data_IF_405349527062
#
_entry.id   IF_405349527062
#
_cell.length_a   1.000
_cell.length_b   1.000
_cell.length_c   1.000
_cell.angle_alpha   90.00
_cell.angle_beta   90.00
_cell.angle_gamma   90.00
#
_symmetry.space_group_name_H-M   'P 1'
#
loop_
_entity.id
_entity.type
_entity.pdbx_description
1 polymer ?
#
# COMPACT_ATOMS: atom_id res chain seq x y z
N UNK A 1 3.43 18.87 -0.41
CA UNK A 1 3.05 17.19 -1.19
C UNK A 1 2.01 16.71 -1.13
N UNK A 2 0.51 16.90 0.16
CA UNK A 2 -0.35 16.34 -0.37
C UNK A 2 -1.47 16.67 -1.23
N UNK A 3 -1.74 17.93 -2.12
CA UNK A 3 -2.20 18.67 -2.61
C UNK A 3 -2.00 18.01 -3.93
N UNK A 4 -0.58 17.55 -4.36
CA UNK A 4 -0.20 17.34 -5.62
C UNK A 4 -0.51 15.31 -5.80
N UNK A 5 -0.38 15.27 -4.46
CA UNK A 5 -1.20 13.68 -4.01
C UNK A 5 -2.65 13.45 -4.75
N UNK A 6 -3.51 14.32 -4.31
CA UNK A 6 -4.44 14.05 -4.91
C UNK A 6 -5.09 15.09 -5.87
N UNK A 7 -4.25 15.65 -6.71
CA UNK A 7 -4.34 16.30 -8.11
C UNK A 7 -4.11 15.22 -9.52
N UNK A 8 -2.77 14.79 -8.50
CA UNK A 8 -2.20 13.50 -9.61
C UNK A 8 -3.14 12.00 -9.47
N UNK A 9 -3.59 11.41 -8.74
CA UNK A 9 -4.59 10.38 -8.19
C UNK A 9 -5.86 11.05 -8.56
N UNK A 10 -6.41 12.31 -8.89
CA UNK A 10 -7.74 12.06 -9.59
C UNK A 10 -7.60 12.48 -11.21
N UNK A 11 -6.46 12.65 -11.60
CA UNK A 11 -6.11 12.88 -12.98
C UNK A 11 -5.82 11.02 -13.32
N UNK A 12 -5.33 10.89 -12.60
CA UNK A 12 -4.87 9.10 -12.99
C UNK A 12 -6.35 8.56 -13.19
N UNK A 13 -7.55 8.58 -12.30
CA UNK A 13 -8.84 8.11 -12.09
C UNK A 13 -9.82 8.53 -13.61
N UNK A 14 -9.44 9.61 -13.61
CA UNK A 14 -10.59 10.48 -14.27
C UNK A 14 -10.14 10.46 -16.07
N UNK A 15 -8.83 10.44 -16.19
CA UNK A 15 -7.97 10.37 -17.30
C UNK A 15 -7.72 8.94 -17.98
N UNK A 16 -6.97 7.67 -16.71
CA UNK A 16 -6.75 6.44 -17.46
C UNK A 16 -7.78 5.44 -17.01
N UNK A 17 -8.68 6.03 -16.17
CA UNK A 17 -10.23 4.91 -15.55
C UNK A 17 -9.35 3.92 -14.74
N UNK A 18 -7.98 4.14 -14.04
CA UNK A 18 -7.38 3.19 -12.95
C UNK A 18 -8.34 3.54 -11.98
N UNK A 19 -8.84 2.42 -10.70
CA UNK A 19 -8.87 3.11 -9.81
C UNK A 19 -7.59 3.28 -8.39
N UNK A 20 -8.14 4.28 -8.17
CA UNK A 20 -6.84 4.91 -6.84
C UNK A 20 -7.23 5.10 -5.56
N UNK A 21 -5.86 4.98 -5.18
CA UNK A 21 -6.28 4.96 -3.70
C UNK A 21 -5.21 5.82 -3.17
N UNK A 22 -5.84 6.95 -2.14
CA UNK A 22 -4.97 7.76 -1.38
C UNK A 22 -4.38 7.12 0.15
N UNK A 23 -2.57 7.08 0.35
CA UNK A 23 -2.48 7.04 1.27
C UNK A 23 -1.54 7.59 2.10
N UNK A 24 -0.49 7.83 3.23
CA UNK A 24 -0.14 7.83 3.91
C UNK A 24 -0.52 9.50 4.73
N UNK A 25 0.17 11.08 4.10
CA UNK A 25 -0.40 11.57 4.78
C UNK A 25 -1.15 12.35 3.39
N UNK A 26 -1.73 11.45 2.55
CA UNK A 26 -2.90 11.96 1.74
C UNK A 26 -4.12 10.93 1.67
N UNK A 27 -3.99 9.95 2.88
CA UNK A 27 -5.00 9.44 2.88
C UNK A 27 -6.23 9.75 3.10
N UNK A 28 -7.13 9.58 3.35
CA UNK A 28 -8.82 10.31 3.04
C UNK A 28 -9.54 9.24 4.49
N UNK A 29 -9.03 8.07 4.83
CA UNK A 29 -8.93 7.52 5.92
C UNK A 29 -7.86 7.13 6.62
N UNK A 30 -8.90 6.77 7.49
CA UNK A 30 -7.14 6.53 9.20
C UNK A 30 -6.79 5.11 8.48
N UNK A 31 -7.47 4.25 8.21
CA UNK A 31 -7.01 2.97 8.26
C UNK A 31 -5.77 2.92 6.66
N UNK A 32 -6.06 4.10 5.49
CA UNK A 32 -5.46 3.97 4.47
C UNK A 32 -3.81 4.40 4.65
N UNK A 33 -3.80 4.89 5.88
CA UNK A 33 -2.36 5.36 5.98
C UNK A 33 -1.14 4.59 5.92
N UNK A 34 -2.00 3.23 6.29
CA UNK A 34 -0.78 1.76 5.90
C UNK A 34 -1.01 1.78 4.55
N UNK A 35 0.11 1.66 4.02
CA UNK A 35 -0.08 0.77 2.47
C UNK A 35 -0.39 -0.33 2.53
N UNK A 36 0.04 -1.06 3.22
CA UNK A 36 -0.34 -2.84 3.65
C UNK A 36 -1.78 -3.08 3.98
N UNK A 37 -2.66 -2.07 4.62
CA UNK A 37 -3.98 -2.07 4.69
C UNK A 37 -4.53 -2.34 3.22
N UNK A 38 -4.11 -1.21 2.67
CA UNK A 38 -4.70 -1.23 1.30
C UNK A 38 -4.18 -1.92 0.20
N UNK A 39 -2.92 -2.81 0.60
CA UNK A 39 -2.48 -4.11 -0.42
C UNK A 39 -2.96 -5.30 0.33
N UNK A 40 -3.99 -5.72 1.26
CA UNK A 40 -4.53 -6.47 1.84
C UNK A 40 -5.19 -7.81 0.20
N UNK A 41 -4.50 -8.81 0.35
CA UNK A 41 -4.73 -10.12 -0.27
C UNK A 41 -4.82 -9.36 -1.84
N UNK A 42 -3.85 -8.74 -2.57
CA UNK A 42 -3.05 -8.26 -3.28
C UNK A 42 -4.25 -7.94 -4.25
N UNK A 43 -3.74 -8.44 -5.79
CA UNK A 43 -4.70 -8.00 -6.70
C UNK A 43 -5.49 -8.86 -6.63
N UNK A 44 -5.80 -10.02 -6.15
CA UNK A 44 -7.22 -11.24 -6.53
C UNK A 44 -8.35 -10.65 -5.71
N UNK A 45 -7.87 -10.50 -4.42
CA UNK A 45 -8.51 -10.40 -3.37
C UNK A 45 -8.92 -9.17 -3.55
N UNK A 46 -8.25 -7.74 -4.05
CA UNK A 46 -9.00 -6.14 -4.61
C UNK A 46 -9.83 -6.39 -5.25
N UNK A 47 -9.40 -7.45 -6.85
CA UNK A 47 -10.68 -7.40 -7.92
C UNK A 47 -11.94 -8.40 -7.57
N UNK A 48 -11.91 -8.97 -6.35
CA UNK A 48 -13.21 -9.83 -6.36
C UNK A 48 -13.96 -8.46 -5.05
N UNK A 49 -13.12 -7.43 -4.35
CA UNK A 49 -13.83 -7.15 -2.96
C UNK A 49 -14.32 -5.11 -3.69
N UNK A 50 -14.01 -5.11 -4.58
CA UNK A 50 -13.54 -3.76 -5.48
C UNK A 50 -15.28 -3.76 -5.99
N UNK A 51 -15.93 -2.70 -5.49
CA UNK A 51 -17.45 -2.35 -6.24
C UNK A 51 -17.94 -3.28 -5.17
N UNK A 52 -18.04 -4.42 -4.43
CA UNK A 52 -18.87 -4.92 -3.93
C UNK A 52 -18.61 -4.74 -2.04
N UNK A 53 -17.60 -4.13 -1.73
CA UNK A 53 -17.74 -4.34 -0.47
C UNK A 53 -16.89 -2.10 -0.65
N UNK A 54 -17.85 -1.48 0.59
CA UNK A 54 -17.78 -0.15 0.80
C UNK A 54 -16.47 0.22 1.27
N UNK A 55 -15.43 -0.21 2.30
CA UNK A 55 -14.16 -0.57 2.39
C UNK A 55 -13.37 -0.63 1.32
N UNK A 56 -13.61 -1.11 -0.20
CA UNK A 56 -12.47 -0.83 -0.83
C UNK A 56 -12.67 -0.23 -2.16
N UNK A 57 -13.99 0.50 -1.84
CA UNK A 57 -13.90 1.65 -2.68
C UNK A 57 -12.66 2.57 -2.99
N UNK A 58 -12.38 3.18 -3.93
CA UNK A 58 -11.19 3.86 -4.50
C UNK A 58 -11.41 5.09 -3.94
N UNK A 59 -10.56 6.07 -3.92
CA UNK A 59 -10.50 7.36 -3.64
C UNK A 59 -10.95 8.37 -5.25
N UNK A 60 -10.60 7.73 -5.79
CA UNK A 60 -10.95 8.41 -7.24
C UNK A 60 -10.93 6.70 -8.31
N UNK A 61 -11.36 6.94 -9.67
CA UNK A 61 -11.51 6.45 -10.86
C UNK A 61 -12.99 5.26 -10.16
N UNK A 62 -12.96 4.35 -11.26
CA UNK A 62 -13.86 3.65 -11.07
C UNK A 62 -13.65 2.37 -10.23
N UNK A 63 -15.05 2.13 -9.61
CA UNK A 63 -15.12 0.94 -8.42
C UNK A 63 -14.54 -0.33 -9.13
N UNK A 64 -13.87 -0.46 -10.26
CA UNK A 64 -13.45 -1.91 -10.50
C UNK A 64 -12.04 -1.99 -10.99
N UNK A 65 -11.45 -3.22 -11.09
CA UNK A 65 -9.84 -3.55 -11.50
C UNK A 65 -9.81 -2.77 -13.12
N UNK A 66 -8.90 -2.09 -13.35
CA UNK A 66 -8.57 -1.72 -14.87
C UNK A 66 -7.68 -3.19 -15.43
N UNK A 67 -7.58 -3.51 -15.98
CA UNK A 67 -7.72 -4.77 -16.99
C UNK A 67 -6.02 -5.02 -17.18
N UNK A 68 -5.44 -3.86 -17.67
CA UNK A 68 -3.74 -4.61 -17.23
C UNK A 68 -3.05 -3.68 -16.51
N UNK A 69 -3.96 -2.48 -15.74
CA UNK A 69 -2.97 -1.84 -14.81
C UNK A 69 -3.49 -2.08 -13.21
N UNK A 70 -4.51 -2.84 -13.15
CA UNK A 70 -5.08 -3.28 -12.01
C UNK A 70 -5.42 -1.54 -11.60
N UNK A 71 -4.87 -1.32 -9.93
CA UNK A 71 -5.30 -0.17 -9.07
C UNK A 71 -4.11 0.36 -9.10
N UNK A 72 -4.35 1.95 -8.44
CA UNK A 72 -2.56 2.19 -8.18
C UNK A 72 -2.80 3.34 -6.84
N UNK A 73 -1.71 3.08 -6.07
CA UNK A 73 -1.71 3.92 -4.66
C UNK A 73 -0.76 5.70 -5.01
N UNK A 74 -1.31 6.43 -4.30
CA UNK A 74 -0.80 7.97 -4.50
C UNK A 74 -1.03 8.67 -3.50
N UNK A 75 0.38 8.99 -2.83
CA UNK A 75 0.51 9.50 -1.37
C UNK A 75 1.52 10.45 -1.62
N UNK A 76 1.45 11.40 -0.66
CA UNK A 76 2.70 12.04 0.38
C UNK A 76 2.79 11.17 1.51
N UNK A 77 4.28 11.88 1.39
CA UNK A 77 5.18 10.79 2.97
C UNK A 77 6.61 11.70 3.35
N UNK A 78 7.41 11.30 3.77
CA UNK A 78 8.70 11.71 4.13
C UNK A 78 9.08 10.77 3.27
N UNK A 79 10.43 10.93 3.17
CA UNK A 79 11.87 9.71 2.61
C UNK A 79 11.51 8.26 3.17
N UNK A 80 11.78 7.59 2.57
CA UNK A 80 12.10 6.25 3.04
C UNK A 80 13.05 5.93 2.07
N UNK A 81 13.75 5.37 2.80
CA UNK A 81 15.02 4.84 2.55
C UNK A 81 14.40 2.35 2.51
N UNK A 82 14.58 2.00 1.31
CA UNK A 82 14.36 0.75 1.12
C UNK A 82 15.43 0.52 1.16
N UNK A 83 15.67 -0.55 2.17
CA UNK A 83 17.04 -1.55 2.65
C UNK A 83 16.88 -3.01 2.80
N UNK A 84 17.54 -3.44 1.95
CA UNK A 84 17.63 -4.75 1.97
C UNK A 84 18.68 -5.84 2.84
N UNK A 85 18.68 -6.39 3.61
CA UNK A 85 19.64 -7.20 4.95
C UNK A 85 19.87 -8.99 4.41
N UNK A 86 21.39 -8.75 3.57
CA UNK A 86 21.22 -10.13 2.93
C UNK A 86 21.48 -10.87 4.07
N UNK A 87 21.22 -12.61 4.56
CA UNK A 87 21.34 -13.30 5.80
C UNK A 87 22.57 -14.06 5.17
N UNK A 88 23.15 -14.57 6.23
CA UNK A 88 24.40 -15.94 5.65
C UNK A 88 23.57 -17.36 5.65
N UNK A 89 22.37 -17.25 5.03
CA UNK A 89 21.46 -18.31 5.45
C UNK A 89 20.21 -18.22 4.20
N UNK A 90 20.04 -19.74 3.45
CA UNK A 90 18.57 -19.61 3.20
C UNK A 90 17.23 -20.00 3.66
N UNK A 91 17.83 -20.11 5.01
CA UNK A 91 16.53 -20.42 5.86
C UNK A 91 15.32 -19.31 6.06
N UNK A 92 13.98 -18.73 5.19
CA UNK A 92 13.39 -17.81 5.72
C UNK A 92 12.66 -17.65 6.32
N UNK A 93 12.30 -18.94 7.03
CA UNK A 93 12.02 -18.62 9.25
C UNK A 93 12.71 -17.71 9.90
N UNK A 94 14.01 -17.75 9.55
CA UNK A 94 15.05 -16.41 10.39
C UNK A 94 14.90 -15.62 10.19
N UNK A 95 14.81 -15.02 8.41
CA UNK A 95 14.49 -13.92 8.25
C UNK A 95 12.98 -13.49 8.65
N UNK A 96 12.07 -13.87 8.38
CA UNK A 96 10.53 -14.07 8.66
C UNK A 96 10.81 -13.39 10.95
N UNK A 97 11.22 -14.12 11.27
CA UNK A 97 11.35 -14.13 12.64
C UNK A 97 12.49 -12.64 13.09
N UNK A 98 13.58 -12.25 12.11
CA UNK A 98 14.44 -11.33 12.47
C UNK A 98 12.92 -9.84 11.98
N UNK A 99 12.36 -9.88 10.93
CA UNK A 99 11.39 -9.01 10.46
C UNK A 99 10.63 -8.59 11.41
N UNK A 100 9.76 -10.07 11.90
CA UNK A 100 8.82 -9.49 12.95
C UNK A 100 9.88 -8.81 14.14
N UNK A 101 10.86 -9.39 14.70
CA UNK A 101 11.85 -8.63 15.67
C UNK A 101 11.86 -6.69 15.69
N UNK A 102 12.46 -6.70 14.34
CA UNK A 102 12.72 -4.80 14.36
C UNK A 102 11.25 -4.20 13.78
N UNK A 103 10.32 -4.59 13.23
CA UNK A 103 8.93 -4.09 12.59
C UNK A 103 8.40 -3.14 13.63
N UNK A 104 7.76 -1.91 13.73
CA UNK A 104 7.13 -1.34 14.10
C UNK A 104 6.00 -1.94 14.84
N UNK A 105 5.13 -2.46 14.21
CA UNK A 105 3.97 -2.89 14.23
C UNK A 105 3.92 -4.47 15.37
N UNK A 106 5.02 -5.06 15.41
CA UNK A 106 5.18 -6.07 16.44
C UNK A 106 6.24 -5.50 17.42
N UNK A 107 5.97 -4.19 18.50
CA UNK A 107 6.86 -3.76 19.25
C UNK A 107 8.38 -3.63 18.71
N UNK A 108 8.94 -3.49 17.23
CA UNK A 108 10.41 -3.20 17.46
C UNK A 108 10.67 -1.62 17.34
N UNK A 109 11.46 -1.54 16.03
CA UNK A 109 11.96 -0.16 16.19
C UNK A 109 10.78 0.76 15.76
N UNK A 110 10.85 1.98 15.38
CA UNK A 110 9.95 3.02 15.25
C UNK A 110 9.98 3.67 13.86
N UNK A 111 8.76 3.34 13.16
CA UNK A 111 9.12 4.05 11.76
C UNK A 111 9.16 2.82 10.92
N UNK A 112 9.73 1.79 11.38
CA UNK A 112 10.29 0.33 10.64
C UNK A 112 9.32 -0.38 10.20
N UNK A 113 9.15 -0.60 8.80
CA UNK A 113 8.40 -1.99 7.94
C UNK A 113 9.54 -2.83 7.64
N UNK A 114 9.18 -4.06 7.95
CA UNK A 114 9.82 -5.29 7.72
C UNK A 114 9.09 -6.27 7.19
N UNK A 115 9.68 -7.01 6.07
CA UNK A 115 9.12 -8.60 5.69
C UNK A 115 10.67 -9.30 5.40
N UNK A 116 10.20 -10.65 5.94
CA UNK A 116 11.46 -11.58 5.94
C UNK A 116 11.05 -12.48 4.18
N UNK A 117 11.71 -12.26 3.07
CA UNK A 117 12.02 -12.66 2.08
C UNK A 117 12.88 -14.04 1.67
#
# INVERSE_FOLDING_TARGET
CVEMAKKLGERIGTELQIPVYLYEEAATRPERRDLAYIRKGQYEALKAELGEKPEREPDFGPAHMHPSAGATVVGARMPLVAFNINLGTSDISIAKRIAKLIRARDGGYMFVKAMGV
#
